data_IF_342073164126
#
_entry.id   IF_342073164126
#
_cell.length_a   1.000
_cell.length_b   1.000
_cell.length_c   1.000
_cell.angle_alpha   90.00
_cell.angle_beta   90.00
_cell.angle_gamma   90.00
#
_symmetry.space_group_name_H-M   'P 1'
#
loop_
_entity.id
_entity.type
_entity.pdbx_description
1 polymer ?
#
# COMPACT_ATOMS: atom_id res chain seq x y z
N UNK A 1 -13.04 9.89 -10.11
CA UNK A 1 -12.53 9.00 -10.74
C UNK A 1 -12.71 7.87 -9.50
N UNK A 2 -12.38 6.81 -10.20
CA UNK A 2 -11.66 5.91 -8.63
C UNK A 2 -10.31 5.41 -8.50
N UNK A 3 -9.45 5.01 -7.42
CA UNK A 3 -8.42 4.89 -7.23
C UNK A 3 -8.52 3.78 -5.82
N UNK A 4 -7.81 2.39 -6.67
CA UNK A 4 -7.71 0.97 -6.09
C UNK A 4 -6.46 0.76 -5.36
N UNK A 5 -6.79 0.86 -4.00
CA UNK A 5 -5.13 0.02 -3.47
C UNK A 5 -5.58 -1.06 -2.97
N UNK A 6 -4.75 -2.06 -3.38
CA UNK A 6 -4.42 -3.75 -2.56
C UNK A 6 -3.66 -3.20 -0.98
N UNK A 7 -4.31 -4.08 -0.67
CA UNK A 7 -3.48 -3.64 0.75
C UNK A 7 -3.73 -5.38 1.53
N UNK A 8 -1.98 -5.03 2.55
CA UNK A 8 -1.39 -6.47 2.93
C UNK A 8 -1.53 -6.22 4.41
N UNK A 9 -2.56 -7.26 5.07
CA UNK A 9 -2.85 -7.07 6.64
C UNK A 9 -1.94 -7.38 7.32
N UNK A 10 -0.71 -7.38 7.80
CA UNK A 10 0.45 -7.98 8.49
C UNK A 10 -0.18 -7.69 9.90
N UNK A 11 0.84 -8.59 10.43
CA UNK A 11 -0.09 -8.99 11.95
C UNK A 11 0.13 -7.94 13.19
N UNK A 12 0.80 -6.58 12.86
CA UNK A 12 1.03 -5.44 13.46
C UNK A 12 -0.13 -4.38 13.06
N UNK A 13 -0.67 -4.72 12.15
CA UNK A 13 -1.38 -4.04 11.33
C UNK A 13 -2.53 -2.76 12.96
N UNK A 14 -3.23 -3.93 13.49
CA UNK A 14 -4.07 -3.90 14.44
C UNK A 14 -2.84 -2.98 15.67
N UNK A 15 -1.68 -3.33 16.04
CA UNK A 15 -0.79 -2.34 16.89
C UNK A 15 -0.73 -0.98 16.60
N UNK A 16 -0.86 -0.56 14.91
CA UNK A 16 -0.53 0.23 14.03
C UNK A 16 -1.59 1.12 14.12
N UNK A 17 -3.10 0.75 14.73
CA UNK A 17 -4.34 1.24 13.81
C UNK A 17 -4.59 1.47 12.59
N UNK A 18 -3.90 0.57 11.77
CA UNK A 18 -3.90 0.75 10.66
C UNK A 18 -4.61 -0.91 9.89
N UNK A 19 -4.95 -0.33 8.51
CA UNK A 19 -5.77 -1.60 7.71
C UNK A 19 -4.76 -2.01 7.37
N UNK A 20 -3.30 -2.36 7.85
CA UNK A 20 -2.44 -2.87 6.73
C UNK A 20 -0.94 -1.85 5.82
N UNK A 21 -0.25 -2.70 4.74
CA UNK A 21 0.16 -1.54 3.86
C UNK A 21 0.11 -1.89 2.59
N UNK A 22 -0.07 -0.60 1.66
CA UNK A 22 -0.50 -0.49 0.20
C UNK A 22 0.59 -0.80 -0.01
N UNK A 23 0.00 -1.67 -1.72
CA UNK A 23 1.07 -2.30 -2.62
C UNK A 23 1.45 -0.76 -3.68
N UNK A 24 2.46 -0.72 -3.50
CA UNK A 24 2.75 0.82 -3.92
C UNK A 24 4.02 0.65 -5.24
N UNK A 25 3.68 1.68 -5.91
CA UNK A 25 5.38 2.11 -6.45
C UNK A 25 5.67 3.82 -5.69
N UNK A 26 6.66 3.78 -5.64
CA UNK A 26 7.43 5.61 -4.91
C UNK A 26 8.19 5.95 -6.18
N UNK A 27 7.12 6.65 -7.15
CA UNK A 27 8.07 7.98 -8.48
C UNK A 27 9.20 7.86 -7.94
N UNK A 28 9.39 8.50 -6.95
CA UNK A 28 11.22 9.14 -6.60
C UNK A 28 11.39 8.36 -6.61
N UNK A 29 11.82 7.39 -6.88
CA UNK A 29 13.16 6.01 -6.53
C UNK A 29 13.18 5.44 -8.11
N UNK A 30 12.38 5.72 -9.10
CA UNK A 30 12.32 5.57 -10.63
C UNK A 30 13.06 3.86 -10.98
N UNK A 31 12.41 2.78 -10.13
CA UNK A 31 12.49 1.43 -10.36
C UNK A 31 11.53 0.56 -10.40
N UNK A 32 10.59 1.19 -10.95
CA UNK A 32 9.18 0.49 -11.40
C UNK A 32 8.88 -1.16 -9.88
N UNK A 33 9.62 -1.18 -8.70
CA UNK A 33 9.32 -1.77 -7.86
C UNK A 33 8.21 -1.46 -7.58
N UNK A 34 7.16 -2.76 -6.57
CA UNK A 34 6.22 -2.60 -5.58
C UNK A 34 6.98 -2.64 -4.66
N UNK A 35 6.25 -1.43 -3.82
CA UNK A 35 6.56 -1.38 -1.72
C UNK A 35 6.09 -1.23 -1.75
N UNK A 36 5.50 -1.62 -0.19
CA UNK A 36 4.73 -2.07 1.30
C UNK A 36 4.39 -0.82 1.36
N UNK A 37 3.41 0.11 1.82
CA UNK A 37 3.55 1.67 2.45
C UNK A 37 2.33 1.77 3.30
N UNK A 38 2.78 2.07 4.70
CA UNK A 38 2.21 1.86 5.79
C UNK A 38 1.79 3.55 5.99
N UNK A 39 0.81 4.36 5.55
CA UNK A 39 0.29 5.79 5.83
C UNK A 39 0.25 6.31 7.13
N UNK A 40 0.16 5.29 8.67
CA UNK A 40 -0.06 5.75 9.40
C UNK A 40 1.28 5.98 10.18
N UNK A 41 2.20 5.25 9.88
CA UNK A 41 3.61 5.63 9.90
C UNK A 41 4.73 6.00 9.37
N UNK A 42 4.30 6.43 8.48
CA UNK A 42 5.17 6.95 7.13
C UNK A 42 6.13 6.49 6.38
N UNK A 43 6.45 4.49 6.47
CA UNK A 43 7.27 4.25 6.56
C UNK A 43 6.31 2.92 5.58
N UNK A 44 7.83 2.78 4.44
CA UNK A 44 7.93 1.88 3.33
C UNK A 44 8.88 0.50 3.87
N UNK A 45 8.85 -0.35 3.17
CA UNK A 45 9.39 -2.08 3.03
C UNK A 45 9.25 -2.62 1.61
N UNK A 46 10.84 -2.96 1.49
CA UNK A 46 11.31 -3.61 0.25
C UNK A 46 10.90 -5.19 -0.24
N UNK A 47 10.21 -5.83 0.85
CA UNK A 47 9.75 -6.99 0.82
C UNK A 47 8.57 -7.29 1.53
N UNK A 48 7.69 -8.24 1.42
CA UNK A 48 6.88 -8.52 2.05
C UNK A 48 6.90 -9.60 3.44
N UNK A 49 8.47 -9.97 3.55
CA UNK A 49 8.60 -10.49 4.84
C UNK A 49 9.08 -9.91 5.79
N UNK A 50 9.60 -8.56 5.12
CA UNK A 50 9.59 -7.47 6.61
C UNK A 50 8.62 -6.58 6.64
N UNK A 51 7.68 -6.82 6.18
CA UNK A 51 6.38 -5.90 6.82
C UNK A 51 5.67 -5.79 8.11
N UNK A 52 6.09 -4.97 8.91
CA UNK A 52 5.76 -5.00 10.62
C UNK A 52 6.78 -4.60 10.93
N UNK A 53 8.34 -5.31 10.85
CA UNK A 53 9.28 -5.35 11.26
C UNK A 53 9.93 -3.95 11.46
N UNK A 54 9.33 -3.06 12.21
CA UNK A 54 9.89 -1.44 12.24
C UNK A 54 11.34 -1.06 11.75
N UNK A 55 12.43 -2.46 12.80
CA UNK A 55 13.67 -1.95 12.14
C UNK A 55 14.11 -2.19 10.53
N UNK A 56 13.71 -3.24 9.92
CA UNK A 56 13.60 -2.83 8.56
C UNK A 56 12.81 -2.11 8.10
N UNK A 57 11.68 -1.17 8.57
CA UNK A 57 10.99 -0.53 7.85
C UNK A 57 11.94 0.93 7.57
N UNK A 58 11.92 1.50 5.75
CA UNK A 58 12.65 2.65 5.85
C UNK A 58 11.67 4.09 6.00
N UNK A 59 11.79 5.36 6.72
CA UNK A 59 11.74 6.51 6.98
C UNK A 59 11.94 7.34 5.67
N UNK A 60 11.11 7.30 4.49
CA UNK A 60 11.08 8.26 3.39
C UNK A 60 10.10 9.16 3.05
N UNK A 61 10.62 10.25 3.83
CA UNK A 61 9.94 11.63 3.07
C UNK A 61 9.38 11.76 1.52
N UNK A 62 8.19 11.24 1.13
CA UNK A 62 7.52 11.71 -0.04
C UNK A 62 7.26 12.62 -0.37
N UNK A 63 7.58 13.17 -1.53
CA UNK A 63 7.48 14.49 -2.05
C UNK A 63 6.22 14.78 -3.13
N UNK A 64 6.05 13.34 -3.37
CA UNK A 64 4.92 13.10 -4.19
C UNK A 64 4.11 12.08 -3.87
N UNK A 65 2.84 11.55 -4.32
CA UNK A 65 1.50 10.84 -4.00
C UNK A 65 1.68 9.55 -4.24
N UNK A 66 2.13 8.61 -3.63
CA UNK A 66 2.80 7.08 -4.13
C UNK A 66 1.54 6.48 -5.21
N UNK A 67 1.83 5.68 -6.02
CA UNK A 67 1.01 5.21 -6.82
C UNK A 67 -0.05 3.96 -6.69
N UNK A 68 -0.79 3.36 -6.37
CA UNK A 68 -1.35 1.77 -6.09
C UNK A 68 -0.97 1.02 -7.34
N UNK A 69 0.07 -0.16 -7.00
CA UNK A 69 0.42 -1.05 -7.88
C UNK A 69 -0.77 -1.75 -8.53
N UNK A 70 -0.86 -1.92 -9.57
CA UNK A 70 -1.80 -2.58 -10.56
C UNK A 70 -1.76 -4.32 -9.89
N UNK A 71 -3.10 -4.75 -9.90
CA UNK A 71 -3.32 -6.50 -9.65
C UNK A 71 -1.97 -7.27 -10.88
N UNK A 72 -2.12 -6.83 -11.83
CA UNK A 72 -1.38 -7.22 -13.09
C UNK A 72 0.33 -7.33 -12.22
N UNK A 73 0.58 -5.83 -11.97
CA UNK A 73 1.97 -5.95 -11.57
C UNK A 73 1.55 -6.51 -10.15
N UNK A 74 1.54 -7.22 -9.33
CA UNK A 74 1.29 -7.71 -8.05
C UNK A 74 1.08 -9.32 -8.54
N UNK A 75 0.51 -9.52 -9.38
CA UNK A 75 0.55 -10.92 -9.99
C UNK A 75 1.73 -11.22 -10.57
N UNK A 76 2.29 -10.37 -11.05
CA UNK A 76 3.52 -10.71 -12.43
C UNK A 76 4.72 -11.06 -10.98
N UNK A 77 4.59 -10.01 -9.75
CA UNK A 77 5.64 -10.34 -8.94
C UNK A 77 5.35 -11.18 -8.17
N UNK A 78 4.47 -12.35 -8.19
CA UNK A 78 3.91 -13.13 -7.52
C UNK A 78 2.91 -13.02 -5.80
N UNK A 79 2.86 -12.03 -5.75
CA UNK A 79 2.47 -11.25 -4.66
C UNK A 79 0.85 -11.88 -4.12
N UNK A 80 0.41 -11.78 -5.12
CA UNK A 80 -1.30 -11.96 -5.39
C UNK A 80 -1.68 -12.38 -3.53
N UNK A 81 -1.14 -13.63 -3.18
CA UNK A 81 -1.63 -14.56 -2.15
C UNK A 81 -1.32 -13.05 -0.37
N UNK A 82 -0.54 -12.11 -0.40
CA UNK A 82 -1.00 -11.40 0.25
C UNK A 82 -2.12 -10.03 0.45
N UNK A 83 -2.35 -10.08 -0.37
CA UNK A 83 -3.79 -9.10 -0.72
C UNK A 83 -4.77 -9.97 0.41
N UNK A 84 -5.24 -8.36 1.66
CA UNK A 84 -6.09 -9.23 2.46
C UNK A 84 -7.22 -8.04 1.95
N UNK A 85 -7.15 -6.91 1.77
CA UNK A 85 -7.87 -6.32 1.86
C UNK A 85 -7.88 -5.45 0.56
N UNK A 86 -8.85 -4.88 -0.28
CA UNK A 86 -9.17 -3.82 -1.34
C UNK A 86 -9.93 -2.58 -0.63
N UNK A 87 -9.11 -1.49 -0.95
CA UNK A 87 -9.44 -0.24 -0.87
C UNK A 87 -9.68 0.69 -2.03
N UNK A 88 -11.26 0.81 -1.99
CA UNK A 88 -11.19 1.99 -3.42
C UNK A 88 -12.08 3.21 -2.84
N UNK A 89 -10.78 4.32 -3.25
CA UNK A 89 -11.73 5.44 -2.87
C UNK A 89 -12.01 5.90 -4.50
N UNK A 90 -13.78 6.69 -4.21
CA UNK A 90 -14.59 7.46 -4.91
C UNK A 90 -14.01 8.80 -5.12
N UNK A 91 -13.39 9.24 -6.11
CA UNK A 91 -13.53 10.51 -5.95
C UNK A 91 -13.82 11.74 -6.68
N UNK A 92 -14.10 12.92 -6.72
CA UNK A 92 -14.88 13.67 -7.62
C UNK A 92 -14.63 15.03 -7.33
N UNK A 93 -14.08 15.70 -8.05
CA UNK A 93 -13.65 17.71 -7.69
C UNK A 93 -12.82 17.60 -6.87
N UNK A 94 -11.50 16.38 -6.88
CA UNK A 94 -10.27 16.29 -6.34
C UNK A 94 -10.71 16.21 -4.34
N UNK A 95 -12.50 15.93 -4.54
CA UNK A 95 -12.01 15.06 -3.19
C UNK A 95 -12.83 13.69 -2.73
N UNK A 96 -12.71 13.79 -1.50
CA UNK A 96 -13.21 11.96 -1.82
C UNK A 96 -14.65 11.78 -1.00
N UNK A 97 -15.46 11.35 -1.78
CA UNK A 97 -16.51 11.14 -2.08
C UNK A 97 -16.98 9.90 -0.60
N UNK A 98 -16.05 8.42 -0.98
CA UNK A 98 -16.54 7.45 -0.05
C UNK A 98 -15.41 6.51 -0.44
N UNK A 99 -15.32 5.88 0.64
CA UNK A 99 -14.04 4.61 0.76
C UNK A 99 -14.89 3.50 1.09
N UNK A 100 -14.68 2.48 -0.35
CA UNK A 100 -15.26 1.04 -0.38
C UNK A 100 -14.24 -0.21 0.20
N UNK A 101 -14.37 -0.75 1.22
CA UNK A 101 -14.02 -1.89 1.57
C UNK A 101 -14.17 -3.02 1.25
N UNK A 102 -13.10 -3.79 0.27
CA UNK A 102 -13.53 -5.28 0.13
C UNK A 102 -12.73 -6.39 0.86
N UNK A 103 -13.28 -6.96 1.82
CA UNK A 103 -11.96 -8.29 2.44
C UNK A 103 -12.08 -9.30 1.19
N UNK A 104 -11.12 -10.02 1.18
CA UNK A 104 -10.58 -10.94 0.56
C UNK A 104 -10.65 -12.52 1.24
#
# INVERSE_FOLDING_TARGET
>A
MKETYFVYRDNKALERQSDGVEFCKIPEFYDDKIYFYCAEYMLFWTSVEDVGDLSKGKDFKLKKKIIPATLKEICDEGLIDYISLIKQYNIQDNKILDITYISI
#
